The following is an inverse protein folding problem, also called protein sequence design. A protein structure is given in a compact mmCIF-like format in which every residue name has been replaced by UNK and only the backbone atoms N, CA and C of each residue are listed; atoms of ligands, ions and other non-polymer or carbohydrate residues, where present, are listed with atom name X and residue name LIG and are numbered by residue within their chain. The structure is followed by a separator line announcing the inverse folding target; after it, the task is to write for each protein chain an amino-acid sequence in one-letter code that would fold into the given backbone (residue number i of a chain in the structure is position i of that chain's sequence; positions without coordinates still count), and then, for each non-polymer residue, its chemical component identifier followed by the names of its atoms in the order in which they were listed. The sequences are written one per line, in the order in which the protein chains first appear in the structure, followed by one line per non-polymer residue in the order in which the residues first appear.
data_IF_767837432017
#
_entry.id   IF_767837432017
#
_cell.length_a   1.000
_cell.length_b   1.000
_cell.length_c   1.000
_cell.angle_alpha   90.00
_cell.angle_beta   90.00
_cell.angle_gamma   90.00
#
_symmetry.space_group_name_H-M   'P 1'
#
loop_
_entity.id
_entity.type
_entity.pdbx_description
1 polymer ?
#
# COMPACT_ATOMS: atom_id res chain seq x y z
N UNK A 1 64.36 -7.47 18.36
CA UNK A 1 65.19 -7.57 16.77
C UNK A 1 64.04 -7.29 16.31
N UNK A 2 64.14 -5.96 15.54
CA UNK A 2 64.87 -5.87 14.39
C UNK A 2 64.16 -6.75 12.94
N UNK A 3 63.74 -5.99 12.06
CA UNK A 3 63.87 -4.90 10.90
C UNK A 3 62.70 -5.04 9.65
N UNK A 4 62.49 -4.37 9.37
CA UNK A 4 62.69 -3.48 8.42
C UNK A 4 62.11 -3.29 7.11
N UNK A 5 61.68 -2.01 7.12
CA UNK A 5 61.29 -1.03 5.63
C UNK A 5 61.16 -1.64 4.93
N UNK A 6 59.85 -1.59 3.94
CA UNK A 6 60.49 -1.27 2.56
C UNK A 6 59.02 -0.38 2.07
N UNK A 7 59.45 0.96 1.96
CA UNK A 7 58.47 2.14 1.42
C UNK A 7 57.89 1.80 -0.07
N UNK A 8 56.91 1.76 -0.45
CA UNK A 8 56.68 1.93 -1.94
C UNK A 8 55.48 3.01 -2.27
N UNK A 9 55.40 4.24 -2.62
CA UNK A 9 54.97 5.04 -2.85
C UNK A 9 54.78 4.75 -4.38
N UNK A 10 53.48 4.44 -4.60
CA UNK A 10 53.24 4.55 -6.22
C UNK A 10 51.78 5.76 -6.28
N UNK A 11 51.89 6.71 -7.00
CA UNK A 11 51.36 8.06 -6.74
C UNK A 11 50.70 7.60 -8.42
N UNK A 12 49.28 7.24 -8.43
CA UNK A 12 48.79 7.75 -10.58
C UNK A 12 47.75 8.19 -9.90
N UNK A 13 47.55 9.12 -10.44
CA UNK A 13 46.56 10.37 -10.92
C UNK A 13 45.75 10.12 -12.30
N UNK A 14 45.08 9.84 -12.26
CA UNK A 14 44.13 9.37 -13.42
C UNK A 14 42.87 10.33 -13.11
N UNK A 15 43.16 11.32 -14.16
CA UNK A 15 41.52 12.23 -15.03
C UNK A 15 40.22 11.60 -14.99
N UNK A 16 39.45 12.40 -14.32
CA UNK A 16 38.39 12.68 -15.05
C UNK A 16 37.49 12.24 -15.98
N UNK A 17 36.48 11.69 -15.81
CA UNK A 17 35.46 11.43 -17.05
C UNK A 17 33.71 12.27 -16.42
N UNK A 18 33.78 13.26 -16.41
CA UNK A 18 32.29 13.93 -16.45
C UNK A 18 31.62 13.06 -17.53
N UNK A 19 30.67 12.31 -17.26
CA UNK A 19 29.91 11.60 -18.40
C UNK A 19 28.45 12.29 -17.37
N UNK A 20 27.69 13.01 -18.07
CA UNK A 20 26.42 13.63 -18.13
C UNK A 20 25.26 12.44 -18.38
N UNK A 21 24.91 11.92 -17.51
CA UNK A 21 24.15 11.08 -18.35
C UNK A 21 22.87 11.18 -17.46
N UNK A 22 21.58 11.83 -17.53
CA UNK A 22 20.79 11.32 -17.77
C UNK A 22 19.69 10.04 -17.77
N UNK A 23 20.66 9.28 -16.07
CA UNK A 23 19.27 8.11 -16.37
C UNK A 23 18.37 7.94 -15.59
N UNK A 24 17.13 8.31 -16.20
CA UNK A 24 15.48 8.24 -15.58
C UNK A 24 15.82 7.12 -14.27
N UNK A 25 15.16 8.29 -13.04
CA UNK A 25 14.77 7.26 -11.97
C UNK A 25 13.72 6.58 -11.85
N UNK A 26 13.82 5.14 -12.40
CA UNK A 26 13.01 4.49 -12.28
C UNK A 26 12.92 3.19 -11.37
N UNK A 27 14.01 3.57 -10.38
CA UNK A 27 14.44 1.92 -8.79
C UNK A 27 13.97 2.57 -7.77
N UNK A 28 12.76 3.05 -7.63
CA UNK A 28 12.19 3.83 -6.70
C UNK A 28 10.86 3.02 -6.11
N UNK A 29 10.06 2.68 -6.59
CA UNK A 29 9.04 2.55 -6.72
C UNK A 29 8.78 0.82 -6.75
N UNK A 30 9.74 -0.12 -7.07
CA UNK A 30 9.82 -2.01 -6.90
C UNK A 30 10.80 -1.91 -6.08
N UNK A 31 11.76 -1.30 -5.05
CA UNK A 31 12.11 -1.80 -3.49
C UNK A 31 11.23 -1.05 -2.42
N UNK A 32 10.45 -0.13 -2.82
CA UNK A 32 9.32 0.06 -2.04
C UNK A 32 8.12 -0.74 -1.87
N UNK A 33 8.09 -1.48 -2.76
CA UNK A 33 6.72 -2.61 -2.52
C UNK A 33 7.55 -3.60 -1.95
N UNK A 34 8.52 -3.95 -2.43
CA UNK A 34 9.24 -5.28 -1.92
C UNK A 34 9.05 -5.15 0.06
N UNK A 35 10.09 -4.35 0.17
CA UNK A 35 10.20 -3.54 1.75
C UNK A 35 8.84 -3.30 2.47
N UNK A 36 7.44 -3.15 1.74
CA UNK A 36 6.56 -3.39 2.30
C UNK A 36 5.45 -4.63 2.27
N UNK A 37 6.20 -5.32 1.56
CA UNK A 37 5.41 -7.15 2.20
C UNK A 37 6.07 -7.69 2.56
N UNK A 38 6.98 -7.34 3.75
CA UNK A 38 7.51 -8.08 4.62
C UNK A 38 7.19 -7.59 5.70
N UNK A 39 6.32 -6.29 5.75
CA UNK A 39 6.38 -5.58 7.08
C UNK A 39 4.82 -6.17 7.63
N UNK A 40 4.89 -6.56 8.76
CA UNK A 40 2.94 -6.50 9.28
C UNK A 40 2.24 -5.23 8.93
N UNK A 41 1.21 -5.65 8.29
CA UNK A 41 0.45 -3.84 7.84
C UNK A 41 -1.38 -4.62 7.50
N UNK A 42 -2.02 -4.07 7.94
CA UNK A 42 -3.50 -4.30 7.44
C UNK A 42 -3.38 -2.92 6.44
N UNK A 43 -4.39 -3.50 5.02
CA UNK A 43 -4.92 -2.58 4.13
C UNK A 43 -6.35 -2.72 3.66
N UNK A 44 -6.55 -1.32 3.68
CA UNK A 44 -8.45 -1.47 3.29
C UNK A 44 -7.94 -0.86 2.37
N UNK A 45 -8.40 -1.91 1.03
CA UNK A 45 -8.43 -1.11 -0.10
C UNK A 45 -9.75 -1.09 -0.75
N UNK A 46 -10.20 0.25 -1.37
CA UNK A 46 -11.61 -0.03 -1.71
C UNK A 46 -10.89 0.48 -3.78
N UNK A 47 -12.03 -0.30 -4.41
CA UNK A 47 -11.63 -0.58 -5.68
C UNK A 47 -12.79 0.17 -6.50
N UNK A 48 -12.67 1.33 -7.15
CA UNK A 48 -13.59 1.97 -8.23
C UNK A 48 -13.43 1.94 -9.88
N UNK A 49 -14.54 2.20 -9.83
CA UNK A 49 -14.33 2.47 -12.14
C UNK A 49 -14.15 3.96 -12.20
N UNK A 50 -14.29 4.16 -13.76
CA UNK A 50 -14.57 5.49 -14.04
C UNK A 50 -16.10 6.12 -13.27
N UNK A 51 -17.21 5.46 -13.75
CA UNK A 51 -18.37 5.54 -12.97
C UNK A 51 -18.66 5.23 -12.25
N UNK A 52 -18.91 5.94 -10.95
CA UNK A 52 -19.40 6.21 -9.67
C UNK A 52 -20.48 6.21 -9.67
N UNK A 53 -21.49 5.60 -8.76
CA UNK A 53 -22.95 5.01 -8.32
C UNK A 53 -22.85 5.98 -6.56
N UNK A 54 -24.08 6.27 -6.17
CA UNK A 54 -24.37 6.70 -4.79
C UNK A 54 -23.65 5.94 -4.23
N UNK A 55 -23.59 4.84 -4.04
CA UNK A 55 -23.32 3.71 -3.25
C UNK A 55 -21.93 3.89 -3.22
N UNK A 56 -21.58 3.42 -4.70
CA UNK A 56 -19.98 3.77 -4.73
C UNK A 56 -19.12 4.30 -3.49
N UNK A 57 -19.83 5.79 -3.58
CA UNK A 57 -19.68 6.94 -3.34
C UNK A 57 -19.34 6.87 -1.59
N UNK A 58 -20.62 6.44 -1.15
CA UNK A 58 -21.06 6.21 0.71
C UNK A 58 -20.18 5.10 0.94
N UNK A 59 -19.52 4.14 0.35
CA UNK A 59 -18.37 3.06 0.36
C UNK A 59 -17.22 3.75 0.50
N UNK A 60 -16.78 4.51 -0.27
CA UNK A 60 -15.29 5.20 -0.03
C UNK A 60 -15.46 6.21 0.88
N UNK A 61 -16.08 6.96 1.48
CA UNK A 61 -16.28 8.29 2.37
C UNK A 61 -16.77 7.87 3.36
N UNK A 62 -17.55 6.78 3.42
CA UNK A 62 -17.99 6.15 5.21
C UNK A 62 -16.50 5.61 5.61
N UNK A 63 -16.09 3.90 4.23
CA UNK A 63 -14.54 3.51 4.94
C UNK A 63 -13.61 4.62 5.35
N UNK A 64 -13.14 5.68 4.51
CA UNK A 64 -12.32 6.61 5.03
C UNK A 64 -12.45 7.25 6.08
N UNK A 65 -13.88 7.53 6.48
CA UNK A 65 -14.04 8.05 7.88
C UNK A 65 -13.75 7.66 8.49
N UNK A 66 -14.17 6.36 8.41
CA UNK A 66 -13.73 5.29 10.09
C UNK A 66 -12.12 5.10 10.04
N UNK A 67 -11.72 5.06 9.09
CA UNK A 67 -10.49 4.76 9.31
C UNK A 67 -9.33 6.17 9.73
N UNK A 68 -9.80 7.23 9.19
CA UNK A 68 -9.07 7.96 9.84
C UNK A 68 -9.45 8.67 11.30
N UNK A 69 -10.73 8.15 11.48
CA UNK A 69 -11.67 8.64 12.96
C UNK A 69 -11.01 7.49 14.25
N UNK A 70 -10.37 6.25 14.01
CA UNK A 70 -10.08 5.21 14.49
C UNK A 70 -8.80 5.01 14.77
N UNK A 71 -8.28 4.83 13.43
CA UNK A 71 -6.46 4.57 13.15
C UNK A 71 -5.36 5.55 12.93
N UNK A 72 -5.88 6.85 13.80
CA UNK A 72 -4.86 7.79 13.02
C UNK A 72 -3.09 7.10 13.40
N UNK A 73 -3.27 6.87 14.84
CA UNK A 73 -1.72 6.08 14.67
C UNK A 73 -1.04 4.67 13.77
N UNK A 74 -2.02 4.04 14.19
CA UNK A 74 -1.74 2.88 12.41
C UNK A 74 -1.33 3.65 11.28
N UNK A 75 -2.23 4.27 10.81
CA UNK A 75 -2.14 4.84 9.50
C UNK A 75 -0.66 6.18 9.81
N UNK A 76 -0.13 6.13 10.97
CA UNK A 76 0.88 7.30 10.72
C UNK A 76 2.00 6.40 10.64
N UNK A 77 1.83 4.59 11.71
CA UNK A 77 3.12 4.18 11.17
C UNK A 77 3.38 3.35 10.26
N UNK A 78 2.08 3.04 9.82
CA UNK A 78 1.65 2.17 8.15
C UNK A 78 1.31 0.77 8.70
N UNK A 79 1.06 0.22 10.01
CA UNK A 79 0.54 -0.83 10.28
C UNK A 79 -0.83 -0.56 9.32
N UNK A 80 -1.48 0.31 9.63
CA UNK A 80 -2.61 0.63 8.62
C UNK A 80 -2.76 1.47 7.48
N UNK A 81 -3.06 0.65 6.31
CA UNK A 81 -3.18 1.49 5.23
C UNK A 81 -4.68 1.63 4.16
N UNK A 82 -5.09 3.02 3.96
CA UNK A 82 -6.06 3.24 3.15
C UNK A 82 -5.70 3.58 1.50
N UNK A 83 -6.11 2.63 0.80
CA UNK A 83 -6.09 3.07 -1.17
C UNK A 83 -7.35 2.81 -1.58
N UNK A 84 -7.71 3.50 -2.55
CA UNK A 84 -8.40 4.05 -3.41
C UNK A 84 -7.68 4.02 -4.72
N UNK A 85 -8.40 3.16 -4.81
CA UNK A 85 -7.97 2.24 -6.88
C UNK A 85 -8.72 2.36 -7.98
N UNK A 86 -8.61 3.03 -8.89
CA UNK A 86 -9.19 3.41 -10.08
C UNK A 86 -8.95 2.42 -10.85
N UNK A 87 -9.48 1.23 -11.26
CA UNK A 87 -9.60 0.26 -11.88
C UNK A 87 -9.83 0.64 -13.61
N UNK A 88 -10.02 1.65 -13.76
CA UNK A 88 -9.95 2.21 -15.28
C UNK A 88 -8.77 3.20 -16.08
N UNK A 89 -7.38 2.85 -14.86
CA UNK A 89 -6.58 3.36 -15.10
C UNK A 89 -5.46 1.96 -15.22
N UNK A 90 -5.16 1.96 -16.14
CA UNK A 90 -3.49 0.63 -16.89
C UNK A 90 -3.11 0.20 -15.68
N UNK A 91 -2.49 1.30 -14.84
CA UNK A 91 -1.26 1.22 -13.72
C UNK A 91 -2.20 0.67 -12.92
N UNK A 92 -3.34 0.34 -12.66
CA UNK A 92 -3.83 -0.30 -11.87
C UNK A 92 -4.22 -1.58 -11.86
N UNK A 93 -4.45 -2.11 -13.15
CA UNK A 93 -5.27 -3.23 -14.15
C UNK A 93 -3.96 -4.79 -13.37
N UNK A 94 -3.00 -4.55 -13.06
CA UNK A 94 -2.14 -6.07 -11.87
C UNK A 94 -2.96 -5.88 -11.15
N UNK A 95 -3.44 -4.75 -9.84
CA UNK A 95 -3.73 -5.47 -8.66
C UNK A 95 -5.53 -5.58 -8.44
N UNK A 96 -5.82 -4.87 -9.95
CA UNK A 96 -7.44 -5.07 -10.21
C UNK A 96 -7.65 -7.19 -10.37
N UNK A 97 -6.55 -7.22 -11.28
CA UNK A 97 -6.57 -8.75 -11.52
C UNK A 97 -6.41 -9.53 -10.64
N UNK A 98 -5.50 -8.99 -9.46
CA UNK A 98 -5.11 -10.13 -8.53
C UNK A 98 -6.25 -10.45 -7.51
N UNK A 99 -6.96 -9.23 -7.45
CA UNK A 99 -8.19 -9.22 -6.30
C UNK A 99 -9.29 -9.83 -7.10
N UNK A 100 -9.27 -9.90 -8.80
CA UNK A 100 -10.34 -10.60 -9.32
C UNK A 100 -11.53 -9.20 -9.39
N UNK A 101 -11.14 -7.95 -9.23
CA UNK A 101 -12.00 -6.72 -9.22
C UNK A 101 -12.24 -6.48 -10.54
N UNK A 102 -13.75 -6.44 -11.17
CA UNK A 102 -13.99 -5.73 -12.36
C UNK A 102 -15.02 -4.40 -12.31
N UNK A 103 -15.64 -3.83 -11.06
CA UNK A 103 -16.33 -3.00 -10.30
C UNK A 103 -15.58 -2.80 -8.96
N UNK A 104 -16.64 -1.89 -8.63
CA UNK A 104 -16.79 -1.11 -7.20
C UNK A 104 -16.70 -2.31 -6.42
N UNK A 105 -15.49 -2.56 -5.34
CA UNK A 105 -15.51 -3.64 -4.27
C UNK A 105 -14.70 -2.83 -3.45
N UNK A 106 -14.47 -3.27 -2.09
CA UNK A 106 -13.94 -3.23 -0.68
C UNK A 106 -13.16 -4.31 -0.39
N UNK A 107 -11.99 -4.11 -0.01
CA UNK A 107 -11.26 -5.09 0.80
C UNK A 107 -11.04 -5.27 1.83
N UNK A 108 -10.39 -6.05 2.25
CA UNK A 108 -9.36 -6.25 3.50
C UNK A 108 -8.54 -7.21 3.77
N UNK A 109 -6.91 -6.38 3.43
CA UNK A 109 -5.83 -7.56 3.26
C UNK A 109 -5.38 -7.11 4.59
N UNK A 110 -4.66 -8.52 5.04
CA UNK A 110 -3.49 -8.73 5.86
C UNK A 110 -2.29 -9.72 5.87
N UNK A 111 -1.09 -8.76 5.78
CA UNK A 111 0.34 -9.41 5.50
C UNK A 111 0.59 -9.44 7.05
N UNK A 112 1.16 -10.72 6.96
CA UNK A 112 1.62 -11.51 8.39
C UNK A 112 2.88 -12.00 8.25
N UNK A 113 3.51 -11.72 8.71
CA UNK A 113 4.81 -12.77 8.79
C UNK A 113 5.29 -12.92 7.10
N UNK A 114 5.42 -12.72 6.20
CA UNK A 114 5.27 -12.82 4.13
C UNK A 114 4.04 -13.10 3.96
N UNK A 115 2.75 -13.59 4.92
CA UNK A 115 1.81 -14.32 3.93
C UNK A 115 0.77 -13.01 4.20
N UNK A 116 0.03 -13.14 3.09
CA UNK A 116 -1.04 -12.45 2.78
C UNK A 116 -2.44 -12.98 3.06
N UNK A 117 -3.44 -12.42 3.64
CA UNK A 117 -5.10 -12.70 3.60
C UNK A 117 -5.74 -11.64 2.93
N UNK A 118 -6.66 -11.52 2.42
CA UNK A 118 -7.93 -11.23 1.71
C UNK A 118 -8.85 -11.19 1.97
N UNK A 119 -10.16 -10.62 2.63
CA UNK A 119 -11.56 -10.37 3.08
C UNK A 119 -12.17 -9.52 2.17
N UNK A 120 -13.31 -10.21 1.10
CA UNK A 120 -14.07 -9.25 0.24
C UNK A 120 -14.98 -9.10 1.27
N UNK A 121 -15.25 -7.38 1.18
CA UNK A 121 -16.60 -7.00 1.98
C UNK A 121 -17.68 -5.97 1.42
N UNK A 122 -17.10 -6.79 -0.12
CA UNK A 122 -18.18 -5.70 -0.70
C UNK A 122 -19.55 -5.81 -0.89
N UNK A 123 -19.62 -6.88 -0.99
CA UNK A 123 -21.41 -6.97 -0.42
C UNK A 123 -21.94 -6.46 0.86
N UNK A 124 -21.28 -6.83 2.24
CA UNK A 124 -21.13 -6.32 3.17
C UNK A 124 -21.16 -4.32 2.83
N UNK A 125 -20.39 -4.20 2.29
CA UNK A 125 -20.01 -2.50 2.13
C UNK A 125 -21.89 -2.04 1.14
N UNK A 126 -21.95 -2.83 0.21
CA UNK A 126 -22.72 -2.16 -0.26
C UNK A 126 -24.25 -2.22 0.03
N UNK A 127 -24.45 -3.67 0.97
CA UNK A 127 -25.70 -3.62 2.08
C UNK A 127 -25.72 -2.13 3.07
N UNK A 128 -24.47 -1.79 3.22
CA UNK A 128 -24.92 -1.32 4.67
C UNK A 128 -24.39 0.67 4.48
N UNK A 129 -22.84 0.80 3.53
CA UNK A 129 -22.74 1.88 3.16
C UNK A 129 -23.53 3.05 3.31
N UNK A 130 -24.39 2.94 2.47
CA UNK A 130 -25.01 4.16 2.12
C UNK A 130 -26.78 4.11 2.53
N UNK A 131 -27.05 3.28 3.34
CA UNK A 131 -28.89 3.11 4.39
C UNK A 131 -28.17 2.74 5.80
N UNK A 132 -26.88 2.14 6.31
CA UNK A 132 -26.93 2.64 7.87
C UNK A 132 -25.40 2.62 7.87
N UNK A 133 -24.78 4.05 7.72
CA UNK A 133 -23.42 4.24 7.92
C UNK A 133 -22.80 3.81 9.35
N UNK A 134 -23.61 4.27 10.41
CA UNK A 134 -22.77 4.06 11.72
C UNK A 134 -22.83 2.74 11.45
N UNK A 135 -23.61 1.51 11.37
CA UNK A 135 -23.67 0.29 11.31
C UNK A 135 -21.72 -0.10 10.60
N UNK A 136 -21.94 0.55 9.26
CA UNK A 136 -21.05 0.07 8.27
C UNK A 136 -19.98 0.57 8.85
N UNK A 137 -19.60 1.78 9.03
CA UNK A 137 -18.19 2.11 10.07
C UNK A 137 -18.01 1.20 11.05
N UNK A 138 -18.70 0.89 12.56
CA UNK A 138 -18.57 -0.07 13.20
C UNK A 138 -18.04 -1.20 12.54
N UNK A 139 -18.61 -1.96 12.10
CA UNK A 139 -18.15 -3.58 11.93
C UNK A 139 -16.84 -3.51 10.91
N UNK A 140 -16.90 -2.24 10.02
CA UNK A 140 -15.65 -1.97 9.19
C UNK A 140 -14.46 -1.96 10.12
N UNK A 141 -14.76 -0.90 11.61
CA UNK A 141 -13.57 -0.85 12.43
C UNK A 141 -13.43 -1.87 13.12
N UNK A 142 -14.65 -2.89 13.84
CA UNK A 142 -14.50 -4.37 14.48
C UNK A 142 -13.40 -5.29 13.63
N UNK A 143 -14.03 -5.61 12.19
CA UNK A 143 -12.89 -6.17 11.29
C UNK A 143 -11.65 -5.62 10.82
N UNK A 144 -10.92 -4.48 11.39
CA UNK A 144 -9.79 -4.19 11.32
C UNK A 144 -9.39 -4.07 12.78
N UNK A 145 -9.70 -4.07 13.38
CA UNK A 145 -9.49 -4.12 14.84
C UNK A 145 -8.75 -6.11 15.09
N UNK A 146 -9.53 -6.75 14.55
CA UNK A 146 -9.02 -8.19 14.10
C UNK A 146 -7.97 -8.51 13.66
N UNK A 147 -8.05 -7.87 12.59
CA UNK A 147 -6.64 -7.76 12.00
C UNK A 147 -5.38 -7.31 12.34
N UNK A 148 -5.42 -6.65 13.07
CA UNK A 148 -4.10 -5.39 13.98
C UNK A 148 -3.97 -6.18 14.95
N UNK A 149 -4.22 -6.90 16.06
CA UNK A 149 -3.69 -7.92 16.66
C UNK A 149 -3.48 -9.26 16.62
#
# INVERSE_FOLDING_TARGET
CMNNIVLTLALVLGLTACGNNTAKNSSGTERQTAQNEKQNRVEVLYFHGKQRCATCMAIEKNAKEAVEAQFEEQLKNGSLVFKTIDISKEENEAIADKYEVTWSSLFLVRYQSGKESAENLTKYAFANARTAPDTFKQGLTEKINGLLD
#
